data_IF_137493943783
#
_entry.id   IF_137493943783
#
_cell.length_a   1.000
_cell.length_b   1.000
_cell.length_c   1.000
_cell.angle_alpha   90.00
_cell.angle_beta   90.00
_cell.angle_gamma   90.00
#
_symmetry.space_group_name_H-M   'P 1'
#
loop_
_entity.id
_entity.type
_entity.pdbx_description
1 polymer ?
#
# COMPACT_ATOMS: atom_id res chain seq x y z
N UNK A 1 -13.38 -1.98 7.40
CA UNK A 1 -12.09 -1.25 7.40
C UNK A 1 -11.85 -1.25 5.95
N UNK A 2 -11.47 -0.43 5.46
CA UNK A 2 -10.60 -0.42 4.14
C UNK A 2 -8.55 -0.70 4.20
N UNK A 3 -8.12 -1.11 3.57
CA UNK A 3 -6.72 -1.05 3.50
C UNK A 3 -6.42 -0.97 2.63
N UNK A 4 -5.39 0.00 2.02
CA UNK A 4 -4.54 0.10 0.99
C UNK A 4 -2.69 -0.49 0.99
N UNK A 5 -2.82 -1.43 -0.33
CA UNK A 5 -1.58 -2.45 -0.18
C UNK A 5 -0.92 -2.00 -0.91
N UNK A 6 0.68 -1.66 -0.87
CA UNK A 6 1.28 -0.88 -1.97
C UNK A 6 1.95 -2.25 -2.75
N UNK A 7 1.64 -2.30 -3.99
CA UNK A 7 1.74 -3.60 -4.93
C UNK A 7 0.82 -4.73 -4.58
N UNK A 8 0.93 -5.59 -6.17
CA UNK A 8 -0.12 -6.71 -6.20
C UNK A 8 0.98 -8.21 -6.36
N UNK A 9 1.94 -8.05 -5.78
CA UNK A 9 2.74 -9.11 -6.85
C UNK A 9 2.83 -10.51 -5.50
N UNK A 10 3.52 -11.08 -5.90
CA UNK A 10 3.81 -12.56 -4.78
C UNK A 10 3.80 -12.39 -3.47
N UNK A 11 4.66 -11.17 -3.31
CA UNK A 11 5.19 -10.90 -1.98
C UNK A 11 4.11 -10.40 -1.17
N UNK A 12 3.13 -9.63 -1.55
CA UNK A 12 2.13 -9.29 -0.69
C UNK A 12 0.60 -10.09 -0.86
N UNK A 13 0.77 -11.20 -1.22
CA UNK A 13 -0.74 -12.08 -1.65
C UNK A 13 -1.03 -12.54 -0.18
N UNK A 14 -0.67 -13.09 0.97
CA UNK A 14 -0.39 -13.50 2.17
C UNK A 14 -1.05 -12.34 2.74
N UNK A 15 -0.20 -10.71 2.83
CA UNK A 15 -1.04 -9.45 3.01
C UNK A 15 -2.66 -9.70 2.65
N UNK A 16 -2.67 -9.76 1.54
CA UNK A 16 -4.50 -9.56 0.90
C UNK A 16 -4.92 -10.61 1.32
N UNK A 17 -4.68 -12.20 1.53
CA UNK A 17 -5.12 -12.77 2.28
C UNK A 17 -6.06 -12.31 3.55
N UNK A 18 -5.29 -12.24 4.72
CA UNK A 18 -5.11 -12.50 5.78
C UNK A 18 -5.81 -10.74 5.83
N UNK A 19 -5.76 -9.67 5.40
CA UNK A 19 -6.65 -8.91 5.20
C UNK A 19 -7.88 -8.68 4.81
N UNK A 20 -8.41 -9.88 4.01
CA UNK A 20 -9.55 -10.23 3.85
C UNK A 20 -10.39 -11.02 4.29
N UNK A 21 -9.15 -11.80 5.29
CA UNK A 21 -10.27 -12.67 6.44
C UNK A 21 -10.41 -12.34 7.88
N UNK A 22 -9.98 -11.27 7.92
CA UNK A 22 -10.18 -10.10 8.61
C UNK A 22 -11.72 -9.49 8.54
N UNK A 23 -12.02 -9.72 7.32
CA UNK A 23 -13.48 -8.21 6.74
C UNK A 23 -12.88 -7.03 6.89
N UNK A 24 -11.76 -7.05 5.52
CA UNK A 24 -11.34 -5.65 5.44
C UNK A 24 -11.33 -5.78 4.09
N UNK A 25 -11.73 -4.72 3.53
CA UNK A 25 -11.81 -4.33 2.08
C UNK A 25 -10.33 -3.92 1.82
N UNK A 26 -9.60 -4.64 0.80
CA UNK A 26 -8.56 -4.41 0.07
C UNK A 26 -8.22 -3.94 -1.16
N UNK A 27 -7.58 -2.34 -0.76
CA UNK A 27 -7.28 -1.47 -2.33
C UNK A 27 -5.82 -2.52 -2.67
N UNK A 28 -5.66 -1.87 -4.18
CA UNK A 28 -3.66 -2.37 -4.39
C UNK A 28 -3.81 -1.50 -5.13
N UNK A 29 -2.93 -1.01 -4.52
CA UNK A 29 -1.96 -0.14 -6.00
C UNK A 29 -0.56 -1.10 -6.79
N UNK A 30 -0.85 -0.99 -8.18
CA UNK A 30 0.22 -1.43 -8.83
C UNK A 30 -0.14 -1.15 -9.95
N UNK A 31 1.43 -0.86 -10.46
CA UNK A 31 1.80 -0.33 -11.88
C UNK A 31 1.28 -1.23 -13.33
N UNK A 32 1.55 -2.59 -12.88
CA UNK A 32 1.26 -3.76 -13.40
C UNK A 32 -0.51 -4.15 -13.54
N UNK A 33 -0.92 -3.90 -14.70
CA UNK A 33 -2.04 -3.95 -14.66
C UNK A 33 -2.41 -5.92 -14.23
N UNK A 34 -1.59 -6.59 -14.79
CA UNK A 34 -1.61 -8.27 -14.80
C UNK A 34 -1.10 -8.94 -13.50
N UNK A 35 -1.01 -7.99 -12.17
CA UNK A 35 -0.55 -8.53 -11.36
C UNK A 35 -1.37 -9.34 -10.50
N UNK A 36 -0.67 -10.46 -9.81
CA UNK A 36 -1.52 -11.40 -9.07
C UNK A 36 -2.27 -11.35 -7.91
N UNK A 37 -2.44 -10.26 -7.17
CA UNK A 37 -3.08 -9.24 -6.46
C UNK A 37 -4.25 -9.17 -6.32
N UNK A 38 -4.20 -9.00 -8.21
CA UNK A 38 -5.64 -8.21 -8.38
C UNK A 38 -7.18 -9.52 -8.57
N UNK A 39 -6.56 -10.37 -8.74
CA UNK A 39 -7.83 -11.53 -8.51
C UNK A 39 -8.45 -11.62 -6.92
N UNK A 40 -7.55 -11.16 -5.85
CA UNK A 40 -8.27 -11.31 -4.50
C UNK A 40 -8.36 -9.79 -4.14
N UNK A 41 -8.30 -8.86 -4.49
CA UNK A 41 -8.59 -7.77 -3.87
C UNK A 41 -9.78 -7.51 -4.49
N UNK A 42 -10.59 -6.31 -3.37
CA UNK A 42 -11.34 -5.65 -3.71
C UNK A 42 -11.48 -4.54 -4.64
N UNK A 43 -10.47 -3.82 -4.95
CA UNK A 43 -10.31 -2.39 -6.00
C UNK A 43 -9.43 -2.69 -6.20
N UNK A 44 -8.59 -2.66 -7.44
CA UNK A 44 -7.32 -1.97 -8.50
C UNK A 44 -6.96 -0.86 -9.18
N UNK A 45 -5.75 -0.41 -8.05
CA UNK A 45 -5.56 1.04 -9.31
C UNK A 45 -4.37 0.88 -9.85
N UNK A 46 -4.05 1.56 -11.15
CA UNK A 46 -2.80 1.17 -11.79
C UNK A 46 -2.13 2.29 -11.56
N UNK A 47 -1.33 2.28 -10.46
CA UNK A 47 -0.24 3.68 -9.74
C UNK A 47 1.20 2.71 -9.44
N UNK A 48 1.85 3.40 -9.89
CA UNK A 48 2.65 3.25 -9.30
C UNK A 48 3.00 3.04 -7.65
N UNK A 49 3.70 1.79 -7.26
CA UNK A 49 3.94 1.83 -5.56
C UNK A 49 5.05 2.91 -5.35
N UNK A 50 5.51 3.73 -5.99
CA UNK A 50 6.65 4.86 -5.66
C UNK A 50 6.14 5.79 -6.18
N UNK A 51 4.84 5.99 -6.57
CA UNK A 51 4.57 7.25 -6.81
C UNK A 51 3.27 7.63 -5.32
N UNK A 52 4.03 8.81 -4.34
CA UNK A 52 3.69 8.78 -3.44
C UNK A 52 2.59 9.48 -3.96
N UNK A 53 2.12 10.65 -4.52
CA UNK A 53 1.34 11.43 -4.40
C UNK A 53 0.02 10.90 -5.54
N UNK A 54 0.09 10.15 -6.58
CA UNK A 54 -1.02 8.92 -7.02
C UNK A 54 -1.50 8.06 -5.86
N UNK A 55 -0.38 7.49 -5.45
CA UNK A 55 -1.50 6.42 -3.88
C UNK A 55 -2.09 7.58 -2.81
N UNK A 56 -1.99 8.67 -2.18
CA UNK A 56 -2.53 9.60 -1.94
C UNK A 56 -4.15 9.86 -2.22
N UNK A 57 -4.29 10.32 -3.29
CA UNK A 57 -5.32 10.26 -4.21
C UNK A 57 -5.89 8.90 -4.00
N UNK A 58 -5.41 7.75 -4.05
CA UNK A 58 -5.90 6.38 -4.21
C UNK A 58 -6.68 6.42 -3.00
N UNK A 59 -5.84 6.55 -1.69
CA UNK A 59 -6.25 6.87 -0.69
C UNK A 59 -7.14 7.92 0.15
N UNK A 60 -7.59 8.75 -0.41
CA UNK A 60 -9.01 9.79 -0.69
C UNK A 60 -9.60 9.38 -1.23
N UNK A 61 -9.68 8.67 -2.54
CA UNK A 61 -11.03 8.16 -3.46
C UNK A 61 -11.71 6.80 -2.42
N UNK A 62 -10.89 6.51 -2.28
CA UNK A 62 -11.45 4.86 -1.38
C UNK A 62 -11.42 5.12 0.08
N UNK A 63 -11.21 6.10 0.52
CA UNK A 63 -11.46 6.94 1.72
C UNK A 63 -11.04 5.58 2.90
N UNK A 64 -9.79 5.26 2.78
CA UNK A 64 -8.98 4.30 3.22
C UNK A 64 -8.65 4.24 4.52
N UNK A 65 -8.63 3.29 5.49
CA UNK A 65 -8.26 3.40 7.15
C UNK A 65 -6.67 2.72 7.25
N UNK A 66 -6.12 2.36 6.67
CA UNK A 66 -4.55 2.17 6.38
C UNK A 66 -4.09 2.02 5.11
N UNK A 67 -2.68 1.90 5.35
CA UNK A 67 -2.30 1.53 4.18
C UNK A 67 -0.85 0.37 4.90
N UNK A 68 -0.36 -0.32 3.73
CA UNK A 68 0.86 -1.10 4.17
C UNK A 68 1.72 -1.66 2.76
N UNK A 69 2.77 -2.21 2.81
CA UNK A 69 3.36 -2.86 2.20
C UNK A 69 4.35 -3.89 2.98
N UNK A 70 4.93 -4.72 2.11
CA UNK A 70 5.93 -5.95 2.63
C UNK A 70 7.42 -5.83 1.62
N UNK A 71 8.07 -5.70 2.61
CA UNK A 71 9.58 -6.18 1.68
C UNK A 71 10.28 -5.30 1.26
N UNK A 72 10.14 -4.03 0.59
CA UNK A 72 10.34 -3.72 -0.29
C UNK A 72 10.83 -2.04 0.30
N UNK A 73 12.01 -1.34 0.11
CA UNK A 73 12.22 -0.12 0.60
C UNK A 73 11.91 0.78 -0.07
N UNK A 74 11.42 1.22 -1.09
CA UNK A 74 10.74 2.40 -1.84
C UNK A 74 9.07 2.36 -1.39
N UNK A 75 8.63 1.42 -1.36
CA UNK A 75 7.17 1.04 -1.41
C UNK A 75 6.50 1.40 0.29
N UNK A 76 7.70 0.77 1.08
CA UNK A 76 7.94 1.01 2.80
C UNK A 76 7.75 3.20 2.60
N UNK A 77 8.20 3.73 2.06
CA UNK A 77 8.72 4.76 2.38
C UNK A 77 7.30 5.58 1.38
N UNK A 78 6.70 5.43 0.30
CA UNK A 78 5.06 5.77 0.14
C UNK A 78 4.51 5.56 1.06
N UNK A 79 3.95 4.02 1.41
CA UNK A 79 3.28 4.04 2.39
C UNK A 79 3.09 4.76 3.62
N UNK A 80 4.40 5.02 4.22
CA UNK A 80 4.59 6.12 5.59
C UNK A 80 4.37 7.28 4.91
N UNK A 81 4.53 8.03 3.72
CA UNK A 81 4.20 9.20 3.14
C UNK A 81 2.60 9.33 3.07
N UNK A 82 2.21 8.47 2.81
CA UNK A 82 0.34 8.43 2.53
C UNK A 82 -0.19 8.04 3.66
N UNK A 83 0.23 7.14 4.75
CA UNK A 83 -0.35 7.43 6.35
C UNK A 83 -0.20 8.69 6.66
N UNK A 84 1.12 9.36 6.28
CA UNK A 84 1.61 10.53 7.25
C UNK A 84 0.42 12.07 6.96
N UNK A 85 0.34 12.01 5.33
CA UNK A 85 -0.45 13.03 4.71
C UNK A 85 -1.78 12.41 4.70
N UNK A 86 -2.52 11.00 5.22
CA UNK A 86 -3.96 11.21 5.77
C UNK A 86 -4.00 10.89 6.93
N UNK A 87 -3.18 11.05 8.16
CA UNK A 87 -3.29 10.68 9.04
C UNK A 87 -3.73 9.62 9.36
N UNK A 88 -3.30 9.03 9.10
CA UNK A 88 -4.04 6.94 9.25
C UNK A 88 -2.88 6.26 9.98
N UNK A 89 -3.27 5.45 10.88
CA UNK A 89 -1.81 4.56 11.36
C UNK A 89 -0.97 4.47 10.88
N UNK A 90 0.26 4.08 11.13
CA UNK A 90 1.01 3.59 10.20
C UNK A 90 1.99 2.80 11.22
N UNK A 91 2.99 1.86 10.44
CA UNK A 91 3.46 0.79 11.30
C UNK A 91 5.05 1.37 11.22
N UNK A 92 5.47 2.58 10.10
CA UNK A 92 6.87 3.05 9.85
C UNK A 92 6.54 4.57 9.70
N UNK A 93 6.84 5.11 10.64
CA UNK A 93 6.97 6.64 9.72
C UNK A 93 8.10 6.67 8.60
N UNK A 94 7.65 8.05 8.29
CA UNK A 94 8.50 8.62 6.63
C UNK A 94 9.45 8.81 6.99
N UNK A 95 10.58 9.44 8.29
CA UNK A 95 11.45 9.59 8.66
C UNK A 95 12.37 8.36 8.40
N UNK A 96 12.10 7.26 9.10
CA UNK A 96 12.35 5.99 9.77
C UNK A 96 12.34 5.35 8.27
N UNK A 97 11.47 5.45 7.29
CA UNK A 97 11.76 4.96 5.95
C UNK A 97 12.66 5.31 4.93
N UNK A 98 12.39 6.62 5.22
CA UNK A 98 13.36 7.26 4.27
C UNK A 98 14.72 7.06 4.50
N UNK A 99 14.90 6.78 6.50
CA UNK A 99 16.56 6.09 6.13
C UNK A 99 16.73 5.08 6.25
N UNK A 100 15.97 3.64 6.03
CA UNK A 100 15.98 2.65 4.70
C UNK A 100 16.16 2.51 4.24
N UNK A 101 15.76 3.68 3.09
CA UNK A 101 15.39 3.44 1.62
C UNK A 101 17.18 4.22 1.43
N UNK A 102 17.87 5.19 2.32
CA UNK A 102 19.06 5.64 1.55
C UNK A 102 20.41 4.86 2.41
N UNK A 103 20.14 3.66 2.78
CA UNK A 103 20.94 2.91 3.66
C UNK A 103 21.36 2.07 2.44
N UNK A 104 21.22 2.45 1.31
CA UNK A 104 21.95 1.72 0.32
C UNK A 104 22.71 2.33 -0.34
#
# INVERSE_FOLDING_TARGET
MKLLILGGGYCQLNAIKMAKKKGYEVIISDYLKDNPGRLLCNAHEIVSTFDAAGNIEVGVKHKIDGVMTLGTDQPVYTASVVSEKLKLPSLIDSDTAKAVTNKR
#
